data_IF_947168262633
#
_entry.id   IF_947168262633
#
_cell.length_a   1.000
_cell.length_b   1.000
_cell.length_c   1.000
_cell.angle_alpha   90.00
_cell.angle_beta   90.00
_cell.angle_gamma   90.00
#
_symmetry.space_group_name_H-M   'P 1'
#
loop_
_entity.id
_entity.type
_entity.pdbx_description
1 polymer ?
#
# COMPACT_ATOMS: atom_id res chain seq x y z
N UNK A 1 9.80 14.90 3.12
CA UNK A 1 9.28 13.85 3.80
C UNK A 1 8.92 13.03 2.74
N UNK A 2 8.82 11.38 2.60
CA UNK A 2 8.16 10.53 2.31
C UNK A 2 6.52 10.77 2.07
N UNK A 3 6.21 10.64 1.10
CA UNK A 3 4.66 10.95 0.72
C UNK A 3 3.93 9.59 1.34
N UNK A 4 3.14 9.58 2.13
CA UNK A 4 2.37 8.58 2.34
C UNK A 4 2.14 7.66 1.31
N UNK A 5 1.58 6.11 1.72
CA UNK A 5 0.89 5.72 0.57
C UNK A 5 -0.55 5.72 0.70
N UNK A 6 -1.49 5.97 -0.29
CA UNK A 6 -2.98 6.31 -0.22
C UNK A 6 -3.60 5.24 -1.13
N UNK A 7 -4.67 5.01 -1.05
CA UNK A 7 -5.56 3.62 -2.18
C UNK A 7 -5.21 4.32 -3.15
N UNK A 8 -5.62 5.29 -3.63
CA UNK A 8 -5.56 6.16 -5.34
C UNK A 8 -4.04 5.81 -6.00
N UNK A 9 -2.86 5.08 -4.91
CA UNK A 9 -1.90 5.12 -5.38
C UNK A 9 -1.91 2.92 -6.19
N UNK A 10 -2.89 2.99 -5.67
CA UNK A 10 -3.38 1.23 -6.40
C UNK A 10 -3.43 1.00 -7.70
N UNK A 11 -3.70 1.79 -8.46
CA UNK A 11 -3.64 2.22 -9.94
C UNK A 11 -2.64 2.17 -10.59
N UNK A 12 -1.44 2.18 -9.85
CA UNK A 12 -0.01 2.01 -10.85
C UNK A 12 0.32 0.47 -10.11
N UNK A 13 -0.34 -0.41 -9.64
CA UNK A 13 -0.06 -2.07 -9.07
C UNK A 13 -0.30 -2.48 -10.49
N UNK A 14 0.62 -3.07 -11.23
CA UNK A 14 0.23 -3.95 -12.45
C UNK A 14 0.66 -5.54 -11.90
N UNK A 15 1.65 -5.78 -10.94
CA UNK A 15 1.85 -7.36 -10.52
C UNK A 15 2.00 -6.91 -8.73
N UNK A 16 2.11 -8.44 -8.56
CA UNK A 16 2.50 -8.39 -6.49
C UNK A 16 3.54 -7.73 -6.18
N UNK A 17 4.59 -7.60 -7.11
CA UNK A 17 5.73 -7.36 -6.57
C UNK A 17 5.50 -5.67 -6.11
N UNK A 18 5.01 -5.04 -7.49
CA UNK A 18 4.45 -3.52 -7.09
C UNK A 18 4.31 -3.04 -5.81
N UNK A 19 3.41 -3.69 -5.55
CA UNK A 19 2.46 -3.88 -4.10
C UNK A 19 3.81 -3.39 -2.88
N UNK A 20 4.84 -4.21 -3.15
CA UNK A 20 6.20 -3.85 -2.07
C UNK A 20 6.78 -2.58 -2.52
N UNK A 21 7.13 -2.28 -3.28
CA UNK A 21 7.59 -1.19 -3.86
C UNK A 21 6.78 0.01 -3.74
N UNK A 22 5.63 0.58 -3.88
CA UNK A 22 4.34 1.17 -3.66
C UNK A 22 4.21 1.38 -2.37
N UNK A 23 4.19 1.06 -0.67
CA UNK A 23 4.44 1.03 -0.10
C UNK A 23 5.65 1.70 0.93
N UNK A 24 5.70 2.92 0.79
CA UNK A 24 6.88 3.49 1.61
C UNK A 24 6.46 4.22 3.17
N UNK A 25 7.52 3.80 4.12
CA UNK A 25 7.47 3.99 5.19
C UNK A 25 7.50 5.68 5.27
N UNK A 26 6.70 6.67 5.57
CA UNK A 26 7.22 8.07 5.39
C UNK A 26 7.67 8.47 6.65
N UNK A 27 7.66 7.37 7.79
CA UNK A 27 8.33 7.61 9.01
C UNK A 27 9.59 7.08 9.17
N UNK A 28 10.33 6.12 7.98
CA UNK A 28 11.78 6.47 7.95
C UNK A 28 12.10 7.67 8.65
N UNK A 29 13.56 7.00 9.65
CA UNK A 29 14.38 8.24 10.54
C UNK A 29 13.71 8.67 11.76
N UNK A 30 12.49 8.78 11.94
CA UNK A 30 11.52 9.70 13.17
C UNK A 30 11.14 8.39 14.04
N UNK A 31 11.51 8.38 15.22
CA UNK A 31 11.17 7.21 16.41
C UNK A 31 10.64 5.72 15.71
N UNK A 32 11.27 5.37 14.35
CA UNK A 32 11.19 4.21 13.84
C UNK A 32 11.89 3.20 14.34
N UNK A 33 11.42 2.30 14.05
CA UNK A 33 11.96 0.63 14.48
C UNK A 33 11.46 -0.28 13.92
N UNK A 34 12.48 -1.62 13.02
CA UNK A 34 12.02 -2.19 12.56
C UNK A 34 10.68 -2.94 12.47
N UNK A 35 10.16 -3.59 13.74
CA UNK A 35 9.34 -3.36 14.19
C UNK A 35 7.91 -2.80 13.27
N UNK A 36 7.93 -1.54 13.74
CA UNK A 36 6.96 -0.30 13.34
C UNK A 36 6.82 -0.70 11.64
N UNK A 37 8.08 -0.27 11.48
CA UNK A 37 8.30 -0.54 9.97
C UNK A 37 7.32 -1.97 8.90
N UNK A 38 7.50 -3.06 9.77
CA UNK A 38 6.82 -4.06 9.24
C UNK A 38 5.25 -3.92 9.57
N UNK A 39 5.15 -3.81 10.62
CA UNK A 39 3.60 -3.22 10.73
C UNK A 39 3.09 -2.51 10.01
N UNK A 40 3.64 -1.23 9.54
CA UNK A 40 2.72 -0.29 8.64
C UNK A 40 2.95 -1.01 7.40
N UNK A 41 4.21 -1.69 6.73
CA UNK A 41 4.25 -1.94 5.23
C UNK A 41 2.68 -2.92 5.38
N UNK A 42 2.54 -4.07 6.29
CA UNK A 42 1.39 -5.13 6.28
C UNK A 42 0.47 -4.42 6.41
N UNK A 43 -0.30 -3.37 7.30
CA UNK A 43 -0.94 -2.12 7.31
C UNK A 43 -1.94 -2.07 5.56
N UNK A 44 -0.51 -1.54 5.40
CA UNK A 44 -0.39 -0.47 3.90
C UNK A 44 -0.90 -1.34 2.77
N UNK A 45 -0.45 -2.80 2.94
CA UNK A 45 -0.57 -3.92 1.81
C UNK A 45 -2.17 -4.35 2.17
N UNK A 46 -2.25 -4.64 3.49
CA UNK A 46 -3.68 -5.45 3.33
C UNK A 46 -5.03 -3.98 2.80
N UNK A 47 -4.79 -2.77 3.29
CA UNK A 47 -5.41 -1.88 3.11
C UNK A 47 -5.43 -1.52 1.52
N UNK A 48 -4.34 -1.30 0.40
CA UNK A 48 -4.28 -1.48 -0.91
C UNK A 48 -5.13 -2.89 -1.49
N UNK A 49 -4.52 -3.96 -0.79
CA UNK A 49 -5.29 -5.52 -1.34
C UNK A 49 -5.97 -5.49 -1.79
N UNK A 50 -7.01 -4.84 -0.42
CA UNK A 50 -8.48 -4.33 -0.50
C UNK A 50 -9.09 -3.87 -1.30
N UNK A 51 -8.50 -2.25 -1.43
CA UNK A 51 -9.47 -1.49 -2.44
C UNK A 51 -8.97 -2.01 -4.18
N UNK A 52 -8.34 -2.83 -4.44
CA UNK A 52 -7.65 -3.60 -6.10
C UNK A 52 -9.17 -4.52 -5.86
N UNK A 53 -9.31 -5.39 -4.76
CA UNK A 53 -10.80 -5.91 -5.21
C UNK A 53 -11.47 -5.51 -5.35
N UNK A 54 -11.81 -4.44 -4.50
CA UNK A 54 -13.15 -3.87 -4.65
C UNK A 54 -13.47 -2.69 -5.74
N UNK A 55 -12.58 -2.39 -6.22
CA UNK A 55 -12.35 -1.86 -7.57
C UNK A 55 -12.44 -2.63 -8.86
N UNK A 56 -11.90 -3.87 -8.58
CA UNK A 56 -11.91 -5.08 -9.90
C UNK A 56 -13.55 -5.45 -9.61
N UNK A 57 -14.05 -5.51 -8.29
CA UNK A 57 -15.38 -6.10 -8.25
C UNK A 57 -16.32 -5.25 -8.73
N UNK A 58 -16.44 -4.03 -8.70
CA UNK A 58 -16.99 -2.61 -9.41
C UNK A 58 -17.14 -2.78 -11.27
N UNK A 59 -15.69 -2.99 -11.64
CA UNK A 59 -15.09 -3.55 -13.27
C UNK A 59 -16.09 -4.61 -13.39
N UNK A 60 -16.27 -6.04 -12.98
CA UNK A 60 -17.19 -6.97 -13.30
C UNK A 60 -19.06 -6.56 -13.89
N UNK A 61 -19.30 -5.90 -12.98
CA UNK A 61 -20.65 -5.52 -12.32
C UNK A 61 -21.43 -4.37 -13.68
N UNK A 62 -20.53 -3.83 -14.38
CA UNK A 62 -20.87 -2.73 -15.32
C UNK A 62 -20.33 -3.61 -16.52
#
# INVERSE_FOLDING_TARGET
>A
MPRRTYEADGRHIESADDLEGLVSDKRVGWRATPAKARRRQRRYGKRLTRTLIQDGQATELN
#
